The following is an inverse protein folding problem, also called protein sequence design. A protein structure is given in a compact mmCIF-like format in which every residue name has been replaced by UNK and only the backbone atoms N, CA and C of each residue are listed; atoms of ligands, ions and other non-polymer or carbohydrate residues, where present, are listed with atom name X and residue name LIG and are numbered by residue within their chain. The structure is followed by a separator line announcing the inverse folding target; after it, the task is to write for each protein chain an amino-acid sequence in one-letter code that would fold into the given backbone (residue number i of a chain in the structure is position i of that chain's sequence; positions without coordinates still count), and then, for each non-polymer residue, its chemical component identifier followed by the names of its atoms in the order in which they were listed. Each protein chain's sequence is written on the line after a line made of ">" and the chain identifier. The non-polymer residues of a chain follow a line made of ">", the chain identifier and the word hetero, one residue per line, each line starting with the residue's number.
data_IF_789776095227
#
_entry.id   IF_789776095227
#
_cell.length_a   1.000
_cell.length_b   1.000
_cell.length_c   1.000
_cell.angle_alpha   90.00
_cell.angle_beta   90.00
_cell.angle_gamma   90.00
#
_symmetry.space_group_name_H-M   'P 1'
#
loop_
_entity.id
_entity.type
_entity.pdbx_description
1 polymer ?
#
# COMPACT_ATOMS: atom_id res chain seq x y z
N UNK A 1 19.74 48.25 -4.94
CA UNK A 1 18.44 46.89 -5.69
C UNK A 1 18.12 45.50 -5.15
N UNK A 2 17.04 45.48 -5.16
CA UNK A 2 16.89 44.24 -4.18
C UNK A 2 16.41 43.09 -5.17
N UNK A 3 17.40 42.07 -4.89
CA UNK A 3 16.96 40.87 -6.21
C UNK A 3 16.32 39.99 -5.05
N UNK A 4 15.05 39.70 -5.27
CA UNK A 4 14.28 38.70 -4.54
C UNK A 4 14.46 37.68 -5.96
N UNK A 5 15.06 36.42 -5.22
CA UNK A 5 14.85 35.08 -6.34
C UNK A 5 14.39 34.20 -4.92
N UNK A 6 12.62 34.46 -4.85
CA UNK A 6 11.94 33.14 -4.65
C UNK A 6 12.63 32.30 -5.84
N UNK A 7 11.66 30.74 -5.23
CA UNK A 7 11.80 29.49 -6.18
C UNK A 7 13.36 28.80 -6.19
N UNK A 8 13.61 27.84 -5.04
CA UNK A 8 13.56 26.28 -5.28
C UNK A 8 13.29 25.93 -4.02
N UNK A 9 11.82 25.26 -4.02
CA UNK A 9 11.90 24.44 -2.47
C UNK A 9 10.33 23.51 -2.78
N UNK A 10 10.56 22.67 -4.34
CA UNK A 10 9.63 21.82 -4.12
C UNK A 10 10.54 21.10 -5.32
N UNK A 11 10.80 20.04 -5.10
CA UNK A 11 11.10 18.69 -5.72
C UNK A 11 12.09 17.75 -5.34
N UNK A 12 11.36 17.20 -3.89
CA UNK A 12 11.78 16.00 -3.20
C UNK A 12 10.54 14.88 -2.30
N UNK A 13 9.38 15.38 -2.38
CA UNK A 13 8.45 14.20 -1.99
C UNK A 13 7.57 13.67 -3.13
N UNK A 14 7.69 13.95 -4.24
CA UNK A 14 7.13 13.44 -5.23
C UNK A 14 7.37 12.18 -5.93
N UNK A 15 8.61 11.42 -5.81
CA UNK A 15 8.51 10.18 -6.37
C UNK A 15 7.76 9.09 -5.67
N UNK A 16 7.42 9.16 -3.72
CA UNK A 16 6.94 7.90 -2.94
C UNK A 16 5.24 8.15 -3.38
N UNK A 17 4.81 9.34 -3.32
CA UNK A 17 3.11 9.95 -3.24
C UNK A 17 2.89 9.57 -4.49
N UNK A 18 3.80 9.69 -5.94
CA UNK A 18 3.42 9.25 -6.96
C UNK A 18 3.31 7.85 -7.40
N UNK A 19 4.08 7.22 -6.42
CA UNK A 19 3.66 5.60 -6.80
C UNK A 19 2.57 5.22 -6.32
N UNK A 20 2.34 5.45 -4.98
CA UNK A 20 1.11 4.76 -3.94
C UNK A 20 0.03 5.56 -5.19
N UNK A 21 -0.36 6.92 -5.92
CA UNK A 21 -1.44 6.92 -6.22
C UNK A 21 -1.25 6.05 -7.43
N UNK A 22 -0.23 5.72 -8.03
CA UNK A 22 -0.18 4.80 -9.49
C UNK A 22 -0.50 3.08 -9.32
N UNK A 23 -0.10 2.86 -8.17
CA UNK A 23 -0.53 2.12 -7.39
C UNK A 23 -1.89 1.45 -7.14
N UNK A 24 -2.79 2.39 -6.40
CA UNK A 24 -4.25 2.35 -6.22
C UNK A 24 -5.03 2.20 -7.57
N UNK A 25 -4.09 2.75 -8.54
CA UNK A 25 -5.36 2.26 -10.03
C UNK A 25 -5.06 1.46 -10.68
N UNK A 26 -3.41 0.30 -10.32
CA UNK A 26 -3.35 -0.71 -10.85
C UNK A 26 -3.57 -2.25 -10.15
N UNK A 27 -3.52 -2.05 -9.03
CA UNK A 27 -4.02 -3.42 -7.94
C UNK A 27 -5.07 -3.02 -7.62
N UNK A 28 -5.60 -2.23 -7.06
CA UNK A 28 -7.35 -1.83 -6.20
C UNK A 28 -8.21 -2.63 -6.20
N UNK A 29 -8.37 -2.82 -8.12
CA UNK A 29 -9.49 -4.02 -8.61
C UNK A 29 -9.08 -5.30 -7.95
N UNK A 30 -7.52 -6.34 -8.19
CA UNK A 30 -7.48 -7.69 -7.72
C UNK A 30 -7.49 -7.54 -6.17
N UNK A 31 -7.37 -6.56 -5.05
CA UNK A 31 -7.40 -6.42 -4.06
C UNK A 31 -8.75 -6.37 -3.46
N UNK A 32 -9.81 -6.01 -4.34
CA UNK A 32 -11.36 -5.52 -4.25
C UNK A 32 -11.81 -6.70 -4.41
N UNK A 33 -11.55 -7.50 -5.49
CA UNK A 33 -11.98 -9.10 -6.03
C UNK A 33 -11.43 -9.82 -4.76
N UNK A 34 -10.25 -10.28 -4.28
CA UNK A 34 -9.73 -10.82 -3.09
C UNK A 34 -10.37 -10.48 -1.66
N UNK A 35 -10.29 -9.25 -1.79
CA UNK A 35 -10.88 -9.20 0.16
C UNK A 35 -12.32 -9.45 -0.19
N UNK A 36 -13.27 -9.19 -0.99
CA UNK A 36 -14.54 -9.67 -1.49
C UNK A 36 -14.85 -11.02 -1.08
N UNK A 37 -13.89 -12.39 -1.19
CA UNK A 37 -13.87 -13.50 -0.70
C UNK A 37 -13.91 -14.00 0.71
N UNK A 38 -13.43 -12.89 1.55
CA UNK A 38 -13.61 -12.69 2.83
C UNK A 38 -14.95 -12.16 3.38
N UNK A 39 -16.06 -11.30 2.32
CA UNK A 39 -16.71 -10.31 2.31
C UNK A 39 -16.68 -9.22 3.07
N UNK A 40 -15.51 -8.60 2.81
CA UNK A 40 -15.54 -7.12 3.04
C UNK A 40 -15.51 -6.33 1.78
N UNK A 41 -16.07 -5.46 1.83
CA UNK A 41 -16.61 -4.51 0.34
C UNK A 41 -15.05 -3.83 0.55
N UNK A 42 -14.77 -2.88 -0.77
CA UNK A 42 -13.83 -1.86 -0.63
C UNK A 42 -14.11 -0.78 -0.26
N UNK A 43 -15.72 -0.43 -0.17
CA UNK A 43 -16.41 0.80 0.26
C UNK A 43 -16.55 0.76 1.66
N UNK A 44 -16.53 -0.25 2.14
CA UNK A 44 -16.20 -0.57 4.05
C UNK A 44 -14.85 -0.25 4.49
N UNK A 45 -13.21 -0.22 3.52
CA UNK A 45 -12.22 0.37 3.73
C UNK A 45 -12.02 1.74 4.08
N UNK A 46 -11.30 1.71 4.92
CA UNK A 46 -10.97 2.87 5.83
C UNK A 46 -9.14 3.30 6.03
N UNK A 47 -8.74 4.70 5.61
CA UNK A 47 -7.57 5.18 5.76
C UNK A 47 -6.76 4.49 4.77
N UNK A 48 -6.65 3.96 3.87
CA UNK A 48 -6.23 2.82 2.68
C UNK A 48 -4.65 3.65 2.06
N UNK A 49 -4.15 2.87 2.75
CA UNK A 49 -2.51 3.78 2.20
C UNK A 49 -1.95 2.19 1.64
N UNK A 50 -0.85 2.92 0.62
CA UNK A 50 -0.46 1.71 -0.16
C UNK A 50 1.36 2.17 -0.25
N UNK A 51 1.86 0.98 0.08
CA UNK A 51 3.41 0.96 -0.02
C UNK A 51 3.89 0.05 -1.13
N UNK A 52 4.97 0.31 -1.38
CA UNK A 52 5.90 -0.26 -2.78
C UNK A 52 7.31 -0.88 -1.87
N UNK A 53 7.01 -2.62 -2.28
CA UNK A 53 7.95 -3.15 -1.54
C UNK A 53 9.13 -3.04 -2.90
N UNK A 54 10.23 -2.68 -2.76
CA UNK A 54 11.85 -2.22 -3.09
C UNK A 54 12.45 -3.46 -3.10
N UNK A 55 13.48 -4.11 -4.11
CA UNK A 55 14.70 -5.10 -3.61
C UNK A 55 15.53 -3.99 -4.55
N UNK A 56 16.32 -4.02 -2.86
CA UNK A 56 17.67 -2.65 -3.47
C UNK A 56 18.62 -3.80 -3.93
N UNK A 57 18.98 -3.60 -5.02
CA UNK A 57 20.11 -4.34 -6.49
C UNK A 57 21.54 -3.78 -5.94
N UNK A 58 21.57 -3.18 -5.17
CA UNK A 58 23.27 -2.29 -5.38
C UNK A 58 24.22 -3.09 -4.32
N UNK A 59 24.25 -4.20 -5.41
CA UNK A 59 25.87 -4.27 -5.61
C UNK A 59 27.05 -3.57 -6.52
N UNK A 60 25.66 -3.08 -7.50
CA UNK A 60 26.74 -2.76 -8.59
C UNK A 60 26.24 -1.74 -9.63
N UNK A 61 25.47 -0.63 -8.72
CA UNK A 61 25.09 0.67 -9.34
C UNK A 61 23.34 0.19 -10.80
N UNK A 62 22.64 0.22 -10.03
CA UNK A 62 21.51 0.52 -11.77
C UNK A 62 19.92 -0.02 -11.22
N UNK A 63 18.59 0.90 -10.45
CA UNK A 63 18.16 0.68 -10.26
C UNK A 63 17.47 0.13 -9.05
N UNK A 64 16.67 0.81 -7.76
CA UNK A 64 15.89 0.43 -7.44
C UNK A 64 14.19 -0.45 -8.16
N UNK A 65 14.30 -1.58 -8.47
CA UNK A 65 13.16 -2.56 -8.60
C UNK A 65 12.61 -2.86 -7.76
N UNK A 66 10.75 -2.38 -8.46
CA UNK A 66 10.24 -2.81 -7.36
C UNK A 66 9.90 -4.37 -7.74
N UNK A 67 9.75 -5.01 -6.26
CA UNK A 67 9.03 -6.40 -5.99
C UNK A 67 7.48 -6.50 -5.77
N UNK A 68 7.16 -5.73 -5.39
CA UNK A 68 5.56 -5.91 -4.94
C UNK A 68 5.32 -4.42 -4.19
N UNK A 69 3.78 -4.85 -3.68
CA UNK A 69 3.06 -3.80 -3.15
C UNK A 69 2.45 -4.15 -1.71
N UNK A 70 2.24 -3.47 -1.29
CA UNK A 70 1.53 -3.33 -0.13
C UNK A 70 0.28 -2.84 0.27
N UNK A 71 -0.96 -3.15 0.35
CA UNK A 71 -1.68 -2.12 1.11
C UNK A 71 -2.56 -2.36 2.75
N UNK A 72 -2.87 -1.41 2.81
CA UNK A 72 -3.17 -1.48 4.68
C UNK A 72 -4.79 -0.50 4.59
N UNK A 73 -5.61 -1.00 5.31
CA UNK A 73 -6.57 -0.33 5.49
C UNK A 73 -7.11 -1.25 6.94
N UNK A 74 -8.35 -0.30 7.25
CA UNK A 74 -9.16 -0.15 8.45
C UNK A 74 -10.73 -0.43 7.90
N UNK A 75 -10.79 -1.61 8.49
CA UNK A 75 -12.34 -2.46 7.94
C UNK A 75 -13.09 -1.37 8.59
N UNK A 76 -14.38 -1.08 8.45
CA UNK A 76 -15.22 -0.72 9.05
C UNK A 76 -16.09 -1.67 10.34
N UNK A 77 -15.47 -3.28 9.49
CA UNK A 77 -16.19 -4.03 11.02
C UNK A 77 -15.43 -4.36 12.11
N UNK A 78 -14.27 -3.92 12.09
CA UNK A 78 -13.21 -3.68 13.28
C UNK A 78 -13.26 -2.50 14.05
N UNK A 79 -12.90 -2.69 15.43
CA UNK A 79 -12.79 -1.68 16.27
C UNK A 79 -11.53 -0.56 16.73
N UNK A 80 -10.38 -1.90 16.34
CA UNK A 80 -9.17 -1.76 15.84
C UNK A 80 -8.65 -2.48 15.11
N UNK A 81 -7.03 -2.47 14.38
CA UNK A 81 -6.60 -2.90 13.75
C UNK A 81 -6.95 -2.80 12.44
N UNK A 82 -6.25 -3.24 11.30
CA UNK A 82 -6.29 -3.41 9.87
C UNK A 82 -6.38 -4.53 8.95
N UNK A 83 -6.52 -4.54 7.78
CA UNK A 83 -5.85 -5.52 7.22
C UNK A 83 -4.80 -5.25 6.32
N UNK A 84 -4.20 -6.55 6.34
CA UNK A 84 -2.63 -5.86 5.52
C UNK A 84 -2.73 -6.78 3.98
N UNK A 85 -2.37 -6.37 2.80
CA UNK A 85 -2.77 -7.42 1.69
C UNK A 85 -1.31 -6.94 0.63
N UNK A 86 -0.70 -8.36 0.79
CA UNK A 86 0.74 -8.56 0.17
C UNK A 86 0.38 -8.54 -1.29
N UNK A 87 1.24 -8.03 -2.16
CA UNK A 87 1.45 -8.22 -3.70
C UNK A 87 2.69 -8.33 -4.29
N UNK A 88 2.69 -9.14 -5.49
CA UNK A 88 3.82 -9.10 -6.14
C UNK A 88 4.02 -8.24 -7.11
N UNK A 89 4.75 -7.41 -8.33
CA UNK A 89 4.82 -6.71 -9.06
C UNK A 89 3.70 -6.64 -10.06
N UNK A 90 2.98 -7.75 -10.10
CA UNK A 90 1.75 -7.84 -11.03
C UNK A 90 0.53 -7.59 -10.70
N UNK A 91 0.26 -7.40 -9.29
CA UNK A 91 -0.86 -7.34 -8.60
C UNK A 91 -1.65 -8.73 -7.89
N UNK A 92 -0.49 -9.96 -8.36
CA UNK A 92 -0.71 -10.78 -7.59
C UNK A 92 -0.63 -11.31 -6.10
N UNK A 93 -2.05 -11.50 -5.51
CA UNK A 93 -1.96 -11.24 -4.06
C UNK A 93 -0.82 -12.35 -3.39
N UNK A 94 -0.23 -12.09 -2.67
CA UNK A 94 0.90 -13.04 -2.04
C UNK A 94 0.26 -13.45 -1.03
N UNK A 95 -0.02 -12.55 0.66
CA UNK A 95 -0.87 -12.72 1.46
C UNK A 95 -1.83 -11.91 1.47
N UNK A 96 -2.93 -11.73 2.70
CA UNK A 96 -3.75 -11.21 3.17
C UNK A 96 -3.79 -11.85 4.97
N UNK A 97 -3.98 -11.21 5.55
CA UNK A 97 -3.99 -10.70 6.62
C UNK A 97 -4.64 -9.38 7.15
N UNK A 98 -5.09 -9.82 8.94
CA UNK A 98 -5.78 -8.65 9.17
C UNK A 98 -4.21 -8.49 10.47
N UNK A 99 -4.23 -7.44 11.13
CA UNK A 99 -3.31 -6.99 12.40
C UNK A 99 -3.89 -6.61 13.51
N UNK A 100 -3.46 -6.47 14.56
CA UNK A 100 -4.25 -5.76 15.77
C UNK A 100 -5.18 -6.49 16.48
N UNK A 101 -6.22 -5.66 16.90
CA UNK A 101 -7.83 -5.76 17.25
C UNK A 101 -8.61 -6.35 16.52
N UNK A 102 -8.58 -6.34 14.91
CA UNK A 102 -9.11 -6.67 13.63
C UNK A 102 -9.35 -8.06 13.60
N UNK A 103 -10.47 -8.75 13.78
CA UNK A 103 -10.59 -10.05 13.35
C UNK A 103 -11.52 -10.24 12.36
N UNK A 104 -11.17 -10.99 11.03
CA UNK A 104 -11.92 -11.48 10.22
C UNK A 104 -11.87 -12.78 9.83
N UNK A 105 -13.22 -12.97 9.60
CA UNK A 105 -13.29 -15.20 9.65
C UNK A 105 -12.70 -15.14 8.22
N UNK A 106 -12.19 -16.68 8.73
CA UNK A 106 -11.16 -16.79 7.00
C UNK A 106 -9.94 -16.14 7.40
N UNK A 107 -9.44 -14.99 7.52
CA UNK A 107 -7.58 -14.40 7.53
C UNK A 107 -7.71 -14.23 8.95
N UNK A 108 -5.92 -14.80 8.24
CA UNK A 108 -5.34 -14.80 9.24
C UNK A 108 -4.90 -13.43 10.31
N UNK A 109 -4.80 -13.67 11.57
CA UNK A 109 -4.48 -12.19 12.48
C UNK A 109 -3.00 -12.58 12.55
N UNK A 110 -2.24 -11.47 12.45
CA UNK A 110 -0.39 -10.93 13.14
C UNK A 110 -0.72 -10.28 13.94
N UNK A 111 0.38 -10.61 14.52
CA UNK A 111 0.36 -9.79 16.42
C UNK A 111 1.69 -9.23 16.14
N UNK A 112 2.64 -9.50 15.12
CA UNK A 112 3.93 -8.60 15.46
C UNK A 112 4.04 -7.18 15.68
#
# INVERSE_FOLDING_TARGET
>A
MKTTMLFAAVLAVSGFALSAQAQDNKCQKAVADALSNYGVKWTDLKNVQWDVDTWNTSSRGGGTSISGYQMYAEPASCASGDIIVEMDEGCGINDIATRGGCQIKGLPNRWW
#
